data_IF_660714813932
#
_entry.id   IF_660714813932
#
_cell.length_a   1.000
_cell.length_b   1.000
_cell.length_c   1.000
_cell.angle_alpha   90.00
_cell.angle_beta   90.00
_cell.angle_gamma   90.00
#
_symmetry.space_group_name_H-M   'P 1'
#
loop_
_entity.id
_entity.type
_entity.pdbx_description
1 polymer ?
#
# COMPACT_ATOMS: atom_id res chain seq x y z
N UNK A 1 11.58 -15.02 -15.67
CA UNK A 1 10.99 -13.85 -15.68
C UNK A 1 10.55 -14.09 -13.79
N UNK A 2 10.89 -12.64 -13.29
CA UNK A 2 10.61 -12.48 -11.85
C UNK A 2 10.02 -11.32 -11.73
N UNK A 3 8.91 -10.64 -10.74
CA UNK A 3 8.35 -9.67 -10.49
C UNK A 3 8.57 -9.11 -9.34
N UNK A 4 8.23 -7.88 -8.79
CA UNK A 4 8.10 -7.51 -7.06
C UNK A 4 6.94 -6.80 -7.12
N UNK A 5 6.10 -6.59 -6.80
CA UNK A 5 5.55 -5.66 -6.01
C UNK A 5 6.19 -4.65 -4.64
N UNK A 6 6.48 -3.38 -4.56
CA UNK A 6 6.92 -2.63 -3.80
C UNK A 6 5.65 -2.22 -2.45
N UNK A 7 4.72 -2.37 -3.07
CA UNK A 7 3.70 -2.35 -1.89
C UNK A 7 2.98 -3.18 -0.97
N UNK A 8 2.75 -4.01 -1.69
CA UNK A 8 2.99 -5.92 -1.24
C UNK A 8 4.13 -6.25 -1.41
N UNK A 9 4.92 -7.07 -0.40
CA UNK A 9 6.25 -7.27 -0.32
C UNK A 9 6.33 -8.57 -0.40
N UNK A 10 5.78 -9.22 -1.98
CA UNK A 10 5.44 -10.25 -2.74
C UNK A 10 6.68 -10.46 -4.24
N UNK A 11 7.05 -11.42 -4.04
CA UNK A 11 7.70 -12.14 -5.49
C UNK A 11 7.49 -12.66 -6.09
N UNK A 12 7.16 -12.78 -7.27
CA UNK A 12 6.66 -13.69 -8.17
C UNK A 12 7.43 -14.49 -9.33
N UNK A 13 7.88 -15.17 -9.49
CA UNK A 13 9.05 -16.40 -10.24
C UNK A 13 7.92 -16.91 -10.85
N UNK A 14 8.41 -16.83 -12.33
CA UNK A 14 7.97 -17.98 -13.40
C UNK A 14 9.00 -18.09 -14.62
N UNK A 15 8.62 -19.11 -14.82
CA UNK A 15 9.39 -20.08 -15.88
C UNK A 15 8.63 -21.04 -16.83
N UNK A 16 8.51 -20.55 -17.94
CA UNK A 16 8.06 -21.33 -18.58
C UNK A 16 8.52 -21.10 -20.01
N UNK A 17 8.36 -21.89 -21.39
CA UNK A 17 8.67 -21.75 -22.55
C UNK A 17 7.66 -21.12 -23.27
N UNK A 18 8.18 -20.66 -24.60
CA UNK A 18 7.21 -19.46 -25.17
C UNK A 18 7.70 -20.06 -26.73
N UNK A 19 6.69 -19.62 -27.72
CA UNK A 19 6.95 -19.81 -28.70
C UNK A 19 7.34 -18.07 -29.43
N UNK A 20 7.50 -18.17 -30.80
CA UNK A 20 8.07 -17.19 -31.65
C UNK A 20 7.79 -15.64 -31.41
N UNK A 21 6.26 -15.31 -30.84
CA UNK A 21 5.80 -14.38 -30.63
C UNK A 21 5.81 -13.84 -29.06
N UNK A 22 6.54 -14.34 -28.27
CA UNK A 22 6.10 -14.24 -27.27
C UNK A 22 4.58 -14.41 -26.01
N UNK A 23 4.14 -14.59 -26.97
CA UNK A 23 2.93 -14.46 -26.56
C UNK A 23 2.43 -14.86 -25.09
N UNK A 24 3.44 -15.49 -24.28
CA UNK A 24 3.22 -16.06 -23.07
C UNK A 24 3.60 -14.31 -21.96
N UNK A 25 4.79 -14.47 -22.17
CA UNK A 25 5.24 -13.27 -21.87
C UNK A 25 4.54 -12.07 -21.83
N UNK A 26 3.87 -11.47 -22.93
CA UNK A 26 3.28 -10.17 -23.09
C UNK A 26 1.94 -10.28 -22.08
N UNK A 27 1.08 -11.67 -22.39
CA UNK A 27 0.38 -11.64 -21.57
C UNK A 27 0.67 -11.47 -19.95
N UNK A 28 1.35 -11.63 -19.53
CA UNK A 28 1.74 -12.07 -18.33
C UNK A 28 2.45 -10.46 -17.65
N UNK A 29 3.32 -9.58 -18.72
CA UNK A 29 3.45 -8.45 -18.59
C UNK A 29 1.55 -7.63 -18.28
N UNK A 30 1.06 -7.77 -19.40
CA UNK A 30 -0.27 -7.15 -19.20
C UNK A 30 -1.08 -7.41 -17.97
N UNK A 31 -1.11 -9.09 -16.95
CA UNK A 31 -1.26 -9.45 -15.71
C UNK A 31 -0.58 -7.88 -15.02
N UNK A 32 0.48 -8.01 -14.95
CA UNK A 32 1.75 -7.58 -14.06
C UNK A 32 1.49 -6.09 -13.84
N UNK A 33 1.07 -5.44 -14.89
CA UNK A 33 1.05 -4.35 -15.22
C UNK A 33 2.05 -3.27 -14.63
N UNK A 34 3.65 -3.95 -15.17
CA UNK A 34 5.13 -3.01 -14.30
C UNK A 34 4.73 -1.69 -14.69
N UNK A 35 5.17 -1.00 -13.36
CA UNK A 35 6.29 0.19 -13.93
C UNK A 35 7.56 0.79 -15.00
N UNK A 36 8.08 -0.18 -14.59
CA UNK A 36 9.66 -0.44 -14.56
C UNK A 36 10.10 -1.74 -15.33
N UNK A 37 10.28 -2.37 -16.54
CA UNK A 37 10.41 -3.58 -16.77
C UNK A 37 12.44 -3.28 -16.92
N UNK A 38 13.11 -4.44 -15.96
CA UNK A 38 14.29 -4.54 -16.20
C UNK A 38 14.85 -5.43 -17.09
N UNK A 39 16.06 -5.34 -18.02
CA UNK A 39 16.33 -6.50 -19.14
C UNK A 39 18.27 -5.95 -19.14
N UNK A 40 18.54 -7.41 -19.07
CA UNK A 40 20.31 -7.62 -19.75
C UNK A 40 20.38 -6.42 -20.78
N UNK A 41 21.32 -5.48 -20.25
CA UNK A 41 22.10 -4.78 -21.21
C UNK A 41 22.26 -5.37 -22.77
N UNK A 42 22.85 -6.45 -23.08
CA UNK A 42 22.86 -7.53 -23.89
C UNK A 42 21.64 -7.61 -24.96
N UNK A 43 20.60 -7.13 -24.27
CA UNK A 43 18.82 -7.23 -24.72
C UNK A 43 19.03 -5.80 -25.64
N UNK A 44 19.70 -4.75 -25.47
CA UNK A 44 19.28 -3.53 -26.06
C UNK A 44 20.70 -2.63 -26.29
N UNK A 45 22.06 -3.20 -26.88
CA UNK A 45 23.07 -3.10 -27.54
C UNK A 45 22.43 -3.20 -28.86
N UNK A 46 23.31 -1.52 -29.11
CA UNK A 46 23.07 -0.92 -30.51
C UNK A 46 23.19 -1.78 -31.62
N UNK A 47 22.73 -2.66 -32.56
CA UNK A 47 22.79 -3.13 -33.73
C UNK A 47 22.08 -4.84 -33.52
N UNK A 48 21.90 -5.00 -32.31
CA UNK A 48 21.44 -6.56 -31.70
C UNK A 48 20.39 -6.94 -30.98
N UNK A 49 19.36 -5.98 -31.34
CA UNK A 49 18.02 -5.68 -30.23
C UNK A 49 17.08 -6.88 -30.51
N UNK A 50 17.11 -7.77 -29.36
CA UNK A 50 16.46 -8.85 -29.61
C UNK A 50 14.85 -8.99 -30.18
N UNK A 51 14.15 -9.27 -30.74
CA UNK A 51 13.01 -9.45 -30.88
C UNK A 51 11.99 -9.49 -29.93
N UNK A 52 12.10 -9.89 -28.48
CA UNK A 52 11.27 -10.21 -27.68
C UNK A 52 11.18 -8.09 -26.84
N UNK A 53 12.54 -7.63 -27.39
CA UNK A 53 12.83 -6.28 -26.76
C UNK A 53 12.19 -5.24 -27.76
N UNK A 54 11.89 -5.48 -28.83
CA UNK A 54 11.05 -4.73 -29.53
C UNK A 54 9.85 -5.15 -29.50
N UNK A 55 9.00 -5.97 -29.56
CA UNK A 55 7.65 -6.84 -29.20
C UNK A 55 7.24 -6.19 -27.75
N UNK A 56 8.11 -6.11 -26.98
CA UNK A 56 7.30 -5.33 -25.20
C UNK A 56 7.31 -3.75 -25.49
N UNK A 57 8.69 -3.16 -26.53
CA UNK A 57 8.48 -1.65 -26.29
C UNK A 57 7.69 -1.46 -27.54
N UNK A 58 6.74 -2.32 -28.03
CA UNK A 58 5.53 -1.56 -28.69
C UNK A 58 4.50 -1.77 -28.34
N UNK A 59 4.53 -2.95 -27.07
CA UNK A 59 3.10 -3.09 -27.11
C UNK A 59 3.16 -2.50 -25.45
N UNK A 60 3.95 -1.64 -24.23
CA UNK A 60 3.96 -1.12 -23.69
C UNK A 60 5.04 -0.19 -23.62
N UNK A 61 4.17 1.25 -24.51
CA UNK A 61 4.66 2.70 -24.52
C UNK A 61 4.98 3.46 -23.18
N UNK A 62 4.17 2.84 -22.21
CA UNK A 62 4.47 3.66 -21.08
C UNK A 62 5.36 3.24 -20.06
N UNK A 63 6.25 2.17 -20.13
CA UNK A 63 6.98 1.56 -19.07
C UNK A 63 8.13 2.20 -18.94
N UNK A 64 8.93 2.25 -18.01
CA UNK A 64 10.05 2.44 -17.89
C UNK A 64 10.92 1.36 -18.43
N UNK A 65 11.89 1.22 -19.29
CA UNK A 65 13.34 0.25 -19.33
C UNK A 65 14.37 0.73 -18.79
N UNK A 66 15.01 -0.33 -18.47
CA UNK A 66 16.56 -0.37 -17.33
C UNK A 66 17.19 -1.59 -17.34
N UNK A 67 18.26 -1.48 -18.31
CA UNK A 67 19.03 -2.32 -18.59
C UNK A 67 20.20 -2.76 -16.89
N UNK A 68 20.50 -3.67 -17.54
CA UNK A 68 21.19 -4.10 -15.81
C UNK A 68 22.48 -4.82 -16.32
N UNK A 69 23.61 -4.97 -16.06
CA UNK A 69 24.68 -5.81 -16.25
C UNK A 69 24.25 -7.36 -16.59
N UNK A 70 24.98 -8.22 -17.45
CA UNK A 70 24.54 -9.73 -17.10
C UNK A 70 24.96 -10.19 -16.39
N UNK A 71 26.08 -10.13 -15.54
CA UNK A 71 26.49 -10.42 -14.73
C UNK A 71 25.67 -10.94 -13.15
N UNK A 72 25.30 -9.96 -13.49
CA UNK A 72 23.91 -9.76 -11.86
C UNK A 72 22.59 -10.69 -12.30
N UNK A 73 22.56 -11.66 -13.36
CA UNK A 73 21.29 -12.80 -13.96
C UNK A 73 22.38 -13.81 -13.74
N UNK A 74 22.44 -14.17 -12.12
CA UNK A 74 22.79 -15.56 -11.36
C UNK A 74 22.31 -16.14 -10.78
N UNK A 75 21.96 -17.48 -11.23
CA UNK A 75 21.30 -18.25 -10.55
C UNK A 75 21.48 -18.69 -9.00
N UNK A 76 22.80 -18.81 -8.26
CA UNK A 76 23.23 -19.42 -7.22
C UNK A 76 23.15 -18.00 -6.06
N UNK A 77 23.35 -16.91 -6.49
CA UNK A 77 22.89 -15.27 -5.86
C UNK A 77 21.61 -15.40 -6.02
N UNK A 78 20.56 -15.93 -7.26
CA UNK A 78 19.21 -15.70 -6.97
C UNK A 78 18.90 -16.43 -5.69
N UNK A 79 19.45 -17.67 -5.77
CA UNK A 79 18.76 -18.73 -5.15
C UNK A 79 18.93 -18.50 -3.38
N UNK A 80 20.14 -17.86 -3.38
CA UNK A 80 20.74 -17.37 -1.87
C UNK A 80 19.81 -16.21 -1.57
N UNK A 81 19.12 -14.93 -2.55
CA UNK A 81 18.61 -14.37 -1.87
C UNK A 81 17.43 -14.57 -1.37
N UNK A 82 16.51 -15.43 -2.48
CA UNK A 82 15.44 -15.85 -1.86
C UNK A 82 15.38 -16.92 -0.71
N UNK A 83 16.41 -18.07 -0.41
CA UNK A 83 16.84 -18.47 0.88
C UNK A 83 16.50 -17.33 2.21
N UNK A 84 17.59 -16.09 2.19
CA UNK A 84 16.97 -15.51 2.91
C UNK A 84 16.32 -14.69 2.98
N UNK A 85 15.36 -14.22 2.66
CA UNK A 85 14.25 -13.07 2.09
C UNK A 85 12.94 -13.68 2.04
N UNK A 86 12.65 -15.19 1.74
CA UNK A 86 11.32 -15.40 1.49
C UNK A 86 11.22 -16.45 3.02
N UNK A 87 9.96 -15.86 3.69
CA UNK A 87 8.94 -16.06 4.73
C UNK A 87 9.20 -17.59 4.92
N UNK A 88 9.18 -18.26 6.11
CA UNK A 88 9.18 -19.72 6.45
C UNK A 88 8.13 -20.50 6.01
N UNK A 89 6.80 -20.04 5.95
CA UNK A 89 5.62 -20.75 5.21
C UNK A 89 5.47 -20.78 3.92
N UNK A 90 6.14 -19.86 2.86
CA UNK A 90 6.56 -20.34 1.58
C UNK A 90 7.24 -21.19 1.57
N UNK A 91 8.26 -21.74 2.41
CA UNK A 91 9.62 -22.48 1.91
C UNK A 91 9.50 -23.42 0.90
N UNK A 92 8.17 -24.11 0.78
CA UNK A 92 7.57 -24.91 -0.19
C UNK A 92 8.05 -24.22 -1.48
N UNK A 93 8.25 -23.48 -2.00
CA UNK A 93 8.87 -22.77 -2.96
C UNK A 93 10.00 -23.23 -3.44
N UNK A 94 10.91 -23.56 -2.81
CA UNK A 94 12.17 -24.02 -2.91
C UNK A 94 12.21 -25.49 -3.78
N UNK A 95 11.54 -26.58 -3.37
CA UNK A 95 11.51 -27.15 -4.15
C UNK A 95 11.00 -27.81 -5.35
N UNK A 96 10.35 -26.22 -5.78
CA UNK A 96 9.77 -26.40 -7.53
C UNK A 96 11.12 -25.36 -7.84
N UNK A 97 11.71 -24.39 -7.42
CA UNK A 97 12.43 -23.34 -8.06
C UNK A 97 13.81 -23.64 -8.08
N UNK A 98 14.59 -24.99 -7.39
CA UNK A 98 15.67 -25.24 -6.99
C UNK A 98 16.78 -25.58 -8.73
N UNK A 99 15.67 -26.24 -9.44
CA UNK A 99 15.84 -26.43 -10.89
C UNK A 99 15.58 -25.59 -11.90
N UNK A 100 15.24 -24.83 -11.80
CA UNK A 100 14.97 -23.26 -12.56
C UNK A 100 15.83 -22.17 -12.88
N UNK A 101 16.66 -22.77 -13.46
CA UNK A 101 17.75 -21.06 -13.57
C UNK A 101 17.39 -20.18 -14.32
N UNK A 102 16.66 -19.76 -15.14
CA UNK A 102 15.51 -18.34 -15.65
C UNK A 102 15.24 -17.29 -14.46
N UNK A 103 14.31 -18.03 -14.03
CA UNK A 103 13.53 -17.75 -12.98
C UNK A 103 14.43 -17.10 -11.49
N UNK A 104 15.24 -17.84 -11.26
CA UNK A 104 16.42 -17.82 -10.46
C UNK A 104 17.36 -16.40 -10.66
N UNK A 105 18.21 -16.76 -12.27
CA UNK A 105 18.56 -15.61 -12.42
C UNK A 105 18.27 -14.01 -12.77
N UNK A 106 16.95 -14.36 -13.29
CA UNK A 106 15.75 -13.04 -12.92
C UNK A 106 15.69 -12.55 -11.74
N UNK A 107 15.60 -13.07 -10.57
CA UNK A 107 15.30 -12.91 -9.43
C UNK A 107 16.49 -12.21 -9.05
N UNK A 108 17.98 -12.38 -8.67
CA UNK A 108 19.15 -12.22 -8.54
C UNK A 108 19.07 -10.71 -8.95
N UNK A 109 18.79 -10.42 -9.99
CA UNK A 109 19.16 -9.02 -11.03
C UNK A 109 17.89 -8.16 -10.46
N UNK A 110 16.72 -9.12 -10.15
CA UNK A 110 15.92 -8.02 -9.92
C UNK A 110 15.63 -7.32 -8.40
N UNK A 111 16.27 -8.32 -7.35
CA UNK A 111 16.48 -7.75 -6.37
C UNK A 111 17.93 -7.09 -5.91
N UNK A 112 18.66 -7.50 -6.73
CA UNK A 112 19.79 -6.16 -6.53
C UNK A 112 19.52 -5.00 -6.78
N UNK A 113 18.65 -5.11 -8.16
CA UNK A 113 18.30 -3.66 -8.81
C UNK A 113 17.43 -2.52 -7.50
N UNK A 114 16.08 -3.30 -6.96
CA UNK A 114 15.50 -3.13 -5.80
C UNK A 114 16.68 -2.34 -4.38
N UNK A 115 17.83 -2.98 -4.17
CA UNK A 115 18.25 -2.57 -3.44
C UNK A 115 19.40 -1.85 -3.34
N UNK A 116 19.90 -1.42 -4.39
CA UNK A 116 21.23 -0.61 -5.30
C UNK A 116 20.33 0.50 -5.76
N UNK A 117 19.11 0.15 -6.85
CA UNK A 117 19.00 1.67 -7.17
C UNK A 117 17.63 2.46 -6.81
N UNK A 118 16.57 1.37 -5.99
CA UNK A 118 15.63 1.91 -5.18
C UNK A 118 16.05 2.29 -3.99
N UNK A 119 16.97 2.04 -3.54
CA UNK A 119 17.43 1.78 -1.94
C UNK A 119 16.61 1.54 -1.25
N UNK A 120 16.04 0.21 -1.40
CA UNK A 120 14.75 -0.54 -0.69
C UNK A 120 15.23 -1.57 0.02
N UNK A 121 15.61 -2.02 0.91
CA UNK A 121 15.97 -3.12 1.57
C UNK A 121 15.28 -4.04 2.47
N UNK A 122 14.67 -5.52 1.86
CA UNK A 122 13.63 -6.02 2.93
C UNK A 122 13.96 -7.07 3.82
N UNK A 123 13.48 -6.87 4.61
CA UNK A 123 13.92 -7.77 6.54
C UNK A 123 14.14 -9.09 5.72
N UNK A 124 15.12 -9.94 6.21
CA UNK A 124 15.08 -11.36 6.72
C UNK A 124 13.93 -12.29 6.73
N UNK A 125 13.11 -13.23 5.47
CA UNK A 125 12.33 -13.98 5.79
C UNK A 125 10.97 -12.92 5.83
N UNK A 126 10.82 -11.82 5.49
CA UNK A 126 9.67 -10.91 5.14
C UNK A 126 9.01 -11.29 3.75
N UNK A 127 9.87 -11.43 3.00
CA UNK A 127 9.03 -11.86 1.48
C UNK A 127 7.81 -12.97 1.15
N UNK A 128 6.77 -12.75 0.86
CA UNK A 128 6.09 -13.81 0.20
C UNK A 128 6.60 -13.82 -1.02
N UNK A 129 6.74 -15.50 -1.60
CA UNK A 129 8.11 -15.83 -2.40
C UNK A 129 6.78 -16.88 -3.04
N UNK A 130 6.67 -16.88 -4.53
CA UNK A 130 5.54 -17.73 -5.20
C UNK A 130 6.85 -18.03 -6.27
N UNK A 131 6.08 -19.48 -7.04
CA UNK A 131 6.81 -19.48 -8.33
C UNK A 131 4.78 -19.97 -8.68
N UNK A 132 4.64 -19.18 -9.94
CA UNK A 132 3.68 -19.68 -10.66
C UNK A 132 4.23 -20.11 -12.32
N UNK A 133 4.04 -21.14 -12.65
CA UNK A 133 3.77 -21.81 -13.71
C UNK A 133 2.80 -21.67 -14.71
N UNK A 134 2.40 -22.13 -15.80
CA UNK A 134 1.61 -21.81 -17.03
C UNK A 134 0.61 -23.05 -17.35
N UNK A 135 0.76 -23.99 -16.24
CA UNK A 135 -0.12 -25.33 -16.20
C UNK A 135 -1.42 -25.55 -16.06
N UNK A 136 -1.78 -24.51 -15.06
CA UNK A 136 -3.58 -24.64 -13.85
C UNK A 136 -3.96 -23.32 -14.54
N UNK A 137 -4.11 -22.25 -15.62
CA UNK A 137 -4.54 -21.86 -16.16
C UNK A 137 -4.80 -21.79 -17.79
N UNK A 138 -5.98 -21.44 -18.14
CA UNK A 138 -6.06 -20.78 -19.96
C UNK A 138 -5.34 -20.31 -19.87
N UNK A 139 -4.80 -20.38 -21.21
CA UNK A 139 -3.86 -18.95 -21.95
C UNK A 139 -4.70 -18.27 -22.95
N UNK A 140 -4.49 -16.91 -22.36
CA UNK A 140 -5.80 -16.25 -23.60
C UNK A 140 -4.39 -15.18 -24.07
N UNK A 141 -4.11 -15.12 -25.43
CA UNK A 141 -3.40 -14.62 -25.82
C UNK A 141 -3.69 -13.29 -25.77
N UNK A 142 -2.56 -11.85 -26.46
CA UNK A 142 -2.75 -10.74 -25.98
C UNK A 142 -3.35 -10.54 -26.77
N UNK A 143 -4.17 -10.59 -28.19
CA UNK A 143 -4.57 -9.98 -29.38
C UNK A 143 -6.49 -10.72 -28.67
N UNK A 144 -6.48 -11.79 -28.28
CA UNK A 144 -8.10 -12.83 -28.04
C UNK A 144 -8.43 -11.44 -26.80
N UNK A 145 -7.41 -11.12 -25.93
CA UNK A 145 -7.64 -10.52 -24.45
C UNK A 145 -8.12 -8.74 -25.27
N UNK A 146 -7.41 -7.92 -26.07
CA UNK A 146 -7.59 -6.84 -26.45
C UNK A 146 -9.12 -7.22 -27.40
N UNK A 147 -9.03 -8.19 -28.54
CA UNK A 147 -10.41 -8.23 -29.02
C UNK A 147 -11.79 -8.59 -28.47
N UNK A 148 -11.61 -9.05 -27.21
CA UNK A 148 -12.50 -9.21 -26.27
C UNK A 148 -12.57 -8.27 -25.40
N UNK A 149 -12.00 -7.11 -25.15
CA UNK A 149 -12.04 -6.14 -24.29
C UNK A 149 -12.15 -6.09 -23.40
N UNK A 150 -11.58 -7.37 -22.66
CA UNK A 150 -11.52 -8.25 -21.38
C UNK A 150 -10.75 -7.07 -20.23
N UNK A 151 -10.14 -6.18 -20.55
CA UNK A 151 -9.85 -5.68 -19.72
C UNK A 151 -9.71 -4.06 -19.80
N UNK A 152 -9.03 -3.53 -21.21
CA UNK A 152 -8.91 -2.42 -21.90
C UNK A 152 -10.09 -2.27 -23.25
N UNK A 153 -10.34 -0.95 -23.30
CA UNK A 153 -11.40 -1.01 -23.98
C UNK A 153 -10.81 -0.72 -25.47
N UNK A 154 -10.45 -1.08 -26.81
CA UNK A 154 -10.23 -0.49 -28.00
C UNK A 154 -10.75 0.52 -28.97
N UNK A 155 -11.75 1.27 -28.37
CA UNK A 155 -12.49 2.46 -29.34
C UNK A 155 -12.08 3.06 -28.29
N UNK A 156 -11.96 3.27 -26.99
CA UNK A 156 -11.65 4.49 -25.91
C UNK A 156 -11.11 3.85 -24.55
N UNK A 157 -10.28 4.25 -24.44
CA UNK A 157 -9.31 3.52 -22.85
C UNK A 157 -9.99 4.43 -22.07
N UNK A 158 -10.63 5.30 -21.86
CA UNK A 158 -11.03 5.90 -20.71
C UNK A 158 -12.40 5.88 -20.04
N UNK A 159 -13.24 4.96 -21.59
CA UNK A 159 -14.08 4.14 -20.86
C UNK A 159 -14.08 2.86 -20.28
N UNK A 160 -14.56 3.07 -19.48
CA UNK A 160 -14.73 1.43 -18.52
C UNK A 160 -15.83 0.36 -19.07
N UNK A 161 -16.58 0.24 -20.19
CA UNK A 161 -17.19 -0.94 -20.62
C UNK A 161 -16.09 -1.67 -21.59
N UNK A 162 -15.45 -2.70 -20.47
CA UNK A 162 -14.55 -3.88 -20.09
C UNK A 162 -15.45 -5.33 -19.53
N UNK A 163 -15.05 -6.44 -20.36
CA UNK A 163 -16.01 -7.44 -18.84
C UNK A 163 -15.31 -6.95 -18.07
N UNK A 164 -13.75 -6.80 -17.30
CA UNK A 164 -13.03 -5.91 -16.15
C UNK A 164 -14.42 -5.11 -15.02
N UNK A 165 -14.38 -4.14 -16.36
CA UNK A 165 -15.84 -2.88 -15.53
C UNK A 165 -16.70 -3.69 -15.26
N UNK A 166 -17.14 -4.23 -15.84
CA UNK A 166 -18.50 -4.88 -15.92
C UNK A 166 -18.52 -5.91 -14.75
N UNK A 167 -17.40 -6.39 -14.28
CA UNK A 167 -17.77 -7.19 -13.21
C UNK A 167 -16.77 -6.81 -11.62
N UNK A 168 -16.37 -6.06 -11.74
CA UNK A 168 -15.84 -5.22 -11.04
C UNK A 168 -16.40 -4.37 -9.89
N UNK A 169 -16.77 -5.09 -8.89
CA UNK A 169 -17.38 -4.30 -8.00
C UNK A 169 -16.78 -4.43 -6.61
N UNK A 170 -15.71 -4.79 -6.57
CA UNK A 170 -14.91 -4.86 -5.49
C UNK A 170 -14.38 -3.88 -4.57
N UNK A 171 -14.03 -3.92 -3.45
CA UNK A 171 -14.26 -2.68 -2.42
C UNK A 171 -12.41 -2.58 -2.07
N UNK A 172 -11.32 -3.48 -2.63
CA UNK A 172 -10.07 -3.27 -1.78
C UNK A 172 -9.30 -3.44 -3.68
N UNK A 173 -8.58 -3.00 -3.24
CA UNK A 173 -7.22 -3.45 -4.76
C UNK A 173 -7.36 -4.32 -5.00
N UNK A 174 -7.00 -5.17 -3.41
CA UNK A 174 -6.37 -6.65 -3.90
C UNK A 174 -7.26 -7.30 -4.49
N UNK A 175 -8.47 -7.36 -4.19
CA UNK A 175 -10.03 -7.67 -4.55
C UNK A 175 -9.60 -7.66 -6.14
N UNK A 176 -9.71 -6.21 -6.80
CA UNK A 176 -9.80 -5.77 -8.27
C UNK A 176 -8.38 -6.37 -8.47
N UNK A 177 -7.17 -6.35 -8.10
CA UNK A 177 -5.90 -7.05 -8.65
C UNK A 177 -6.21 -8.54 -8.70
N UNK A 178 -7.02 -9.44 -8.26
CA UNK A 178 -7.31 -10.60 -8.07
C UNK A 178 -8.33 -11.03 -9.13
N UNK A 179 -9.21 -9.87 -9.59
CA UNK A 179 -9.95 -10.46 -10.55
C UNK A 179 -9.67 -9.83 -11.88
N UNK A 180 -8.96 -8.84 -11.80
CA UNK A 180 -8.17 -8.42 -12.78
C UNK A 180 -6.97 -10.03 -13.95
N UNK A 181 -6.59 -10.23 -12.81
CA UNK A 181 -5.48 -11.53 -13.11
C UNK A 181 -6.54 -12.89 -13.38
N UNK A 182 -7.97 -13.41 -12.81
CA UNK A 182 -8.76 -14.07 -12.74
C UNK A 182 -9.41 -14.04 -14.49
N UNK A 183 -9.41 -13.16 -14.32
CA UNK A 183 -10.05 -12.77 -16.18
C UNK A 183 -8.85 -12.96 -17.44
N UNK A 184 -8.13 -12.99 -17.17
CA UNK A 184 -7.14 -12.83 -17.72
C UNK A 184 -6.04 -14.35 -17.96
N UNK A 185 -6.29 -15.12 -16.74
CA UNK A 185 -5.45 -16.69 -16.50
C UNK A 185 -6.69 -17.07 -15.69
N UNK A 186 -7.93 -17.12 -16.31
CA UNK A 186 -9.27 -18.20 -15.69
C UNK A 186 -8.39 -19.64 -15.34
N UNK A 187 -9.24 -20.31 -14.98
CA UNK A 187 -8.86 -21.60 -13.74
C UNK A 187 -9.16 -22.64 -14.98
N UNK A 188 -8.25 -23.54 -15.12
CA UNK A 188 -8.45 -25.04 -16.10
C UNK A 188 -8.89 -25.88 -15.10
N UNK A 189 -8.86 -25.99 -13.38
CA UNK A 189 -9.19 -26.66 -12.70
C UNK A 189 -10.67 -27.00 -11.98
N UNK A 190 -11.68 -27.62 -12.65
CA UNK A 190 -13.09 -27.39 -12.09
C UNK A 190 -13.57 -27.78 -10.65
N UNK A 191 -12.61 -28.40 -9.71
CA UNK A 191 -12.99 -28.57 -8.66
C UNK A 191 -12.65 -27.27 -7.98
N UNK A 192 -11.33 -26.41 -8.17
CA UNK A 192 -11.71 -24.78 -7.24
C UNK A 192 -12.56 -24.35 -8.29
N UNK A 193 -12.90 -24.52 -9.81
CA UNK A 193 -14.30 -23.57 -10.44
C UNK A 193 -15.35 -23.77 -9.12
N UNK A 194 -15.50 -25.34 -9.27
CA UNK A 194 -16.84 -25.22 -8.29
C UNK A 194 -16.85 -24.78 -6.97
N UNK A 195 -15.61 -25.22 -5.97
CA UNK A 195 -15.73 -25.01 -4.74
C UNK A 195 -16.04 -22.85 -4.76
N UNK A 196 -15.86 -22.10 -6.03
CA UNK A 196 -15.66 -21.12 -6.14
C UNK A 196 -17.13 -20.55 -6.70
N UNK A 197 -17.71 -21.29 -7.37
CA UNK A 197 -19.20 -21.09 -7.62
C UNK A 197 -20.48 -21.64 -6.59
N UNK A 198 -19.71 -22.25 -5.70
CA UNK A 198 -20.64 -22.75 -4.86
C UNK A 198 -20.79 -21.46 -3.49
N UNK A 199 -19.69 -20.60 -3.26
CA UNK A 199 -19.32 -19.50 -2.39
C UNK A 199 -20.51 -18.65 -3.26
N UNK A 200 -20.50 -17.95 -4.41
CA UNK A 200 -21.20 -17.72 -5.10
C UNK A 200 -22.61 -17.14 -4.90
N UNK A 201 -22.85 -18.83 -4.98
CA UNK A 201 -24.46 -19.26 -4.91
C UNK A 201 -25.04 -19.05 -3.60
N UNK A 202 -23.87 -19.12 -2.14
CA UNK A 202 -24.03 -19.38 -0.62
C UNK A 202 -24.43 -17.79 -0.80
N UNK A 203 -23.59 -16.88 -1.21
CA UNK A 203 -23.52 -15.47 -1.05
C UNK A 203 -24.91 -14.71 -1.77
N UNK A 204 -25.43 -15.82 -2.58
CA UNK A 204 -26.89 -15.18 -3.29
C UNK A 204 -28.00 -15.24 -2.82
N UNK A 205 -27.56 -16.47 -1.69
CA UNK A 205 -28.85 -16.91 -0.87
C UNK A 205 -28.87 -16.31 0.23
N UNK A 206 -27.95 -15.47 1.00
CA UNK A 206 -28.16 -15.50 2.27
C UNK A 206 -27.61 -13.87 1.99
N UNK A 207 -28.50 -12.80 2.08
CA UNK A 207 -28.35 -11.46 1.69
C UNK A 207 -28.09 -10.83 2.88
N UNK A 208 -27.61 -11.49 4.37
CA UNK A 208 -27.55 -10.78 5.34
C UNK A 208 -25.75 -11.26 5.55
N UNK A 209 -25.29 -12.57 5.35
CA UNK A 209 -24.03 -12.24 4.86
C UNK A 209 -23.14 -11.85 4.03
N UNK A 210 -24.28 -11.65 2.34
CA UNK A 210 -23.52 -10.67 1.69
C UNK A 210 -22.67 -9.48 1.90
N UNK A 211 -24.04 -8.21 2.74
CA UNK A 211 -24.16 -6.94 3.43
C UNK A 211 -23.66 -7.34 4.45
N UNK A 212 -23.63 -8.05 5.28
CA UNK A 212 -22.15 -7.96 6.07
C UNK A 212 -20.72 -8.30 6.32
N UNK A 213 -20.16 -8.89 4.70
CA UNK A 213 -19.22 -9.01 4.58
C UNK A 213 -18.71 -8.25 3.75
N UNK A 214 -19.66 -7.19 3.34
CA UNK A 214 -19.19 -6.33 2.01
C UNK A 214 -18.83 -5.13 3.07
N UNK A 215 -19.87 -4.95 4.11
CA UNK A 215 -19.62 -4.00 5.42
C UNK A 215 -18.03 -3.87 6.03
N UNK A 216 -17.78 -5.13 6.09
CA UNK A 216 -16.65 -5.44 6.85
C UNK A 216 -15.44 -5.23 5.84
N UNK A 217 -15.49 -5.99 4.61
CA UNK A 217 -14.15 -5.84 3.77
C UNK A 217 -13.88 -3.89 2.88
N UNK A 218 -14.86 -3.00 3.31
CA UNK A 218 -15.39 -1.94 2.76
C UNK A 218 -14.18 -1.31 3.55
N UNK A 219 -13.97 -1.71 4.80
CA UNK A 219 -13.05 -0.98 5.98
C UNK A 219 -11.51 -1.14 5.48
N UNK A 220 -11.18 -2.85 5.41
CA UNK A 220 -10.01 -2.75 4.17
C UNK A 220 -9.57 -1.61 3.36
N UNK A 221 -8.70 -0.75 4.05
CA UNK A 221 -7.98 -0.14 2.78
C UNK A 221 -6.72 -0.99 2.31
N UNK A 222 -6.57 -0.26 1.13
CA UNK A 222 -5.04 -1.39 0.68
C UNK A 222 -3.76 -0.98 1.33
N UNK A 223 -2.71 -1.97 1.19
CA UNK A 223 -1.84 -2.49 2.50
C UNK A 223 -0.61 -0.98 2.46
N UNK A 224 -1.08 0.22 1.74
CA UNK A 224 -0.13 1.13 2.62
C UNK A 224 -0.88 1.38 3.77
N UNK A 225 -1.53 0.80 4.47
CA UNK A 225 -2.05 1.11 5.87
C UNK A 225 -2.17 -0.72 6.47
N UNK A 226 -0.84 -1.20 6.25
CA UNK A 226 -0.91 -2.13 7.39
C UNK A 226 -1.17 -2.26 8.66
N UNK A 227 -0.66 -0.61 8.55
CA UNK A 227 -0.54 0.10 10.28
C UNK A 227 -1.70 0.03 10.58
N UNK A 228 -3.16 0.84 10.10
CA UNK A 228 -4.48 0.76 9.99
C UNK A 228 -5.23 -0.10 10.50
N UNK A 229 -4.77 -1.33 9.39
CA UNK A 229 -5.78 -2.18 9.84
C UNK A 229 -5.43 -3.35 11.45
N UNK A 230 -3.89 -2.94 12.06
CA UNK A 230 -3.80 -3.46 13.26
C UNK A 230 -4.60 -2.56 14.44
N UNK A 231 -5.50 -1.13 13.90
CA UNK A 231 -5.97 -0.27 14.98
C UNK A 231 -7.35 -1.07 14.84
N UNK A 232 -7.69 -1.43 13.53
CA UNK A 232 -9.08 -1.90 13.36
C UNK A 232 -9.46 -3.07 13.42
N UNK A 233 -8.95 -4.31 13.89
CA UNK A 233 -9.74 -4.73 14.55
C UNK A 233 -11.40 -5.38 14.22
N UNK A 234 -12.35 -5.50 13.47
CA UNK A 234 -13.18 -4.98 13.46
C UNK A 234 -13.87 -6.26 14.49
N UNK A 235 -13.86 -5.86 15.85
CA UNK A 235 -14.20 -7.43 17.00
C UNK A 235 -15.62 -7.78 16.87
N UNK A 236 -16.41 -7.07 15.73
CA UNK A 236 -18.07 -7.26 16.06
C UNK A 236 -18.59 -8.36 14.67
N UNK A 237 -17.97 -8.70 13.74
CA UNK A 237 -19.25 -9.57 13.15
C UNK A 237 -18.33 -10.86 11.90
N UNK A 238 -17.06 -11.48 12.77
CA UNK A 238 -16.59 -12.59 12.02
C UNK A 238 -18.08 -13.43 12.27
N UNK A 239 -18.94 -13.40 13.16
CA UNK A 239 -19.76 -14.22 12.87
C UNK A 239 -20.89 -14.65 12.10
N UNK A 240 -20.85 -14.12 10.92
CA UNK A 240 -21.72 -14.18 9.36
C UNK A 240 -20.81 -15.32 9.12
N UNK A 241 -19.43 -15.61 8.90
CA UNK A 241 -19.16 -16.42 8.66
C UNK A 241 -18.82 -17.60 8.85
N UNK A 242 -19.38 -17.76 10.31
CA UNK A 242 -19.68 -18.78 11.24
C UNK A 242 -20.57 -20.15 10.87
N UNK A 243 -21.18 -19.59 9.87
CA UNK A 243 -22.90 -20.13 9.64
C UNK A 243 -22.72 -20.27 8.32
N UNK A 244 -21.49 -20.61 7.41
CA UNK A 244 -21.15 -20.98 6.23
C UNK A 244 -21.17 -22.18 5.79
N UNK A 245 -21.66 -23.02 5.08
CA UNK A 245 -21.75 -24.44 4.72
C UNK A 245 -20.65 -24.68 3.53
N UNK A 246 -20.23 -23.46 2.81
CA UNK A 246 -19.27 -24.09 1.88
C UNK A 246 -17.96 -24.22 2.50
N UNK A 247 -16.79 -25.31 1.95
CA UNK A 247 -15.42 -25.69 2.50
C UNK A 247 -14.62 -24.56 2.27
N UNK A 248 -14.62 -23.63 1.03
CA UNK A 248 -13.80 -22.43 1.43
C UNK A 248 -13.92 -21.44 2.09
N UNK A 249 -15.22 -21.12 2.67
CA UNK A 249 -15.75 -20.00 3.16
C UNK A 249 -15.56 -20.46 5.00
N UNK A 250 -15.79 -21.86 5.29
CA UNK A 250 -15.26 -22.73 6.54
C UNK A 250 -13.97 -22.26 6.93
N UNK A 251 -13.10 -22.91 5.71
CA UNK A 251 -11.55 -22.67 5.26
C UNK A 251 -10.92 -21.60 5.91
N UNK A 252 -11.65 -20.14 5.32
CA UNK A 252 -11.45 -18.61 5.72
C UNK A 252 -11.77 -18.38 7.23
N UNK A 253 -12.96 -18.78 7.70
CA UNK A 253 -13.31 -18.77 8.90
C UNK A 253 -12.24 -19.18 9.68
N UNK A 254 -11.60 -20.31 9.98
CA UNK A 254 -10.97 -21.02 10.96
C UNK A 254 -9.59 -19.83 10.82
N UNK A 255 -9.05 -19.36 9.07
CA UNK A 255 -7.54 -18.76 8.52
C UNK A 255 -7.77 -17.38 9.80
N UNK A 256 -8.85 -17.26 10.07
CA UNK A 256 -9.29 -15.92 10.65
C UNK A 256 -9.21 -15.86 12.09
N UNK A 257 -9.20 -17.17 12.69
CA UNK A 257 -9.37 -17.34 14.17
C UNK A 257 -7.90 -17.54 14.57
N UNK A 258 -6.91 -17.10 14.04
CA UNK A 258 -5.69 -17.47 14.21
C UNK A 258 -5.35 -16.41 15.42
N UNK A 259 -4.64 -16.85 15.98
CA UNK A 259 -4.14 -16.64 17.70
C UNK A 259 -3.62 -15.19 17.31
N UNK A 260 -2.49 -15.14 16.39
CA UNK A 260 -1.17 -14.32 15.90
C UNK A 260 -2.12 -13.18 15.55
N UNK A 261 -3.06 -13.03 15.18
CA UNK A 261 -3.55 -11.57 15.21
C UNK A 261 -4.50 -10.78 16.51
N UNK A 262 -4.19 -11.64 17.53
CA UNK A 262 -4.47 -10.78 18.75
C UNK A 262 -3.51 -10.49 19.53
N UNK A 263 -2.05 -11.20 19.16
CA UNK A 263 -0.57 -10.92 19.70
C UNK A 263 -0.20 -9.53 19.40
N UNK A 264 -0.17 -9.28 17.48
CA UNK A 264 -0.27 -8.05 17.26
C UNK A 264 -0.79 -7.46 17.31
N UNK A 265 -1.94 -7.29 17.74
CA UNK A 265 -3.07 -5.89 18.07
C UNK A 265 -2.49 -5.49 19.66
N UNK A 266 -2.05 -6.84 20.09
CA UNK A 266 -1.69 -6.35 21.61
C UNK A 266 -0.22 -5.47 21.51
N UNK A 267 0.68 -5.59 20.78
CA UNK A 267 1.80 -4.85 20.69
C UNK A 267 1.76 -4.09 20.41
N UNK A 268 0.21 -3.41 18.90
CA UNK A 268 0.52 -2.43 18.46
C UNK A 268 -0.33 -1.28 19.43
N UNK A 269 -1.37 -2.07 20.21
CA UNK A 269 -2.12 -1.22 21.20
C UNK A 269 -1.03 -0.91 22.08
N UNK A 270 -0.12 -1.57 22.88
CA UNK A 270 0.56 -0.76 23.78
C UNK A 270 1.73 0.05 23.04
N UNK A 271 1.99 0.05 22.50
CA UNK A 271 2.92 1.05 22.17
C UNK A 271 1.95 2.35 21.58
N UNK A 272 0.74 2.13 20.24
CA UNK A 272 0.54 3.52 19.60
C UNK A 272 -0.85 3.52 20.21
N UNK A 273 -0.62 4.77 19.86
CA UNK A 273 -2.52 5.70 20.75
C UNK A 273 -3.72 5.20 19.86
N UNK A 274 -4.39 4.82 20.83
CA UNK A 274 -5.81 4.83 19.88
C UNK A 274 -6.35 6.00 18.74
N UNK A 275 -5.78 6.99 19.16
CA UNK A 275 -6.39 8.65 18.25
C UNK A 275 -5.46 8.80 17.34
N UNK A 276 -4.73 7.77 16.89
CA UNK A 276 -3.69 8.16 15.51
C UNK A 276 -4.82 7.92 14.05
N UNK A 277 -5.85 8.58 14.11
CA UNK A 277 -7.09 8.75 13.09
C UNK A 277 -6.18 9.51 11.86
N UNK A 278 -6.28 9.94 11.32
CA UNK A 278 -5.99 10.67 9.94
C UNK A 278 -6.47 11.56 10.31
N UNK A 279 -6.19 13.37 10.86
CA UNK A 279 -6.71 14.48 10.90
C UNK A 279 -6.43 15.59 9.76
N UNK A 280 -7.26 16.16 9.35
CA UNK A 280 -7.57 17.44 8.55
C UNK A 280 -6.57 18.23 8.98
N UNK A 281 -5.94 18.77 8.65
CA UNK A 281 -5.19 20.58 9.55
C UNK A 281 -3.63 20.18 9.21
N UNK A 282 -2.59 21.02 8.87
CA UNK A 282 -1.37 21.22 9.15
C UNK A 282 -0.95 20.96 11.39
N UNK A 283 -1.46 21.38 12.11
CA UNK A 283 -1.06 21.50 12.58
C UNK A 283 -1.91 19.89 13.71
N UNK A 284 -3.23 19.57 12.97
CA UNK A 284 -3.55 18.37 14.01
C UNK A 284 -2.43 16.80 13.61
N UNK A 285 -1.94 17.25 11.86
CA UNK A 285 -1.17 16.34 11.63
C UNK A 285 0.22 16.25 11.97
N UNK A 286 0.56 17.42 12.35
CA UNK A 286 1.63 17.68 13.37
C UNK A 286 1.42 17.30 14.77
N UNK A 287 0.90 17.28 15.73
CA UNK A 287 0.08 16.79 16.54
C UNK A 287 0.36 15.58 16.78
N UNK A 288 -0.68 14.66 15.81
CA UNK A 288 -0.74 13.16 15.42
C UNK A 288 0.87 12.68 15.52
N UNK A 289 1.52 13.07 14.49
CA UNK A 289 3.20 12.60 14.85
C UNK A 289 4.00 12.87 16.20
N UNK A 290 3.57 13.63 16.45
CA UNK A 290 4.05 13.72 18.05
C UNK A 290 3.95 13.09 18.93
N UNK A 291 2.34 13.02 18.89
CA UNK A 291 1.93 12.30 19.80
C UNK A 291 1.27 10.72 19.64
N UNK A 292 1.83 9.79 18.19
CA UNK A 292 1.71 9.22 17.98
C UNK A 292 1.61 7.26 18.96
N UNK A 293 2.92 7.57 19.78
CA UNK A 293 3.49 6.72 20.67
C UNK A 293 2.97 6.84 22.10
N UNK A 294 2.47 5.98 22.96
CA UNK A 294 1.96 6.14 24.06
C UNK A 294 2.78 6.75 25.05
N UNK A 295 2.31 7.53 26.36
CA UNK A 295 3.77 7.92 27.46
C UNK A 295 3.62 6.59 28.09
N UNK A 296 5.30 6.98 28.52
CA UNK A 296 6.16 5.90 29.48
C UNK A 296 6.24 4.69 28.42
N UNK A 297 6.34 4.72 26.87
CA UNK A 297 6.93 4.16 26.13
C UNK A 297 8.62 4.13 26.29
N UNK A 298 9.10 5.55 26.14
CA UNK A 298 10.33 6.00 26.18
C UNK A 298 10.45 7.89 26.68
N UNK A 299 11.26 7.28 27.67
CA UNK A 299 11.77 8.25 28.76
C UNK A 299 12.04 9.49 27.99
N UNK A 300 13.14 9.12 27.04
CA UNK A 300 13.56 10.57 26.50
C UNK A 300 12.74 10.99 25.43
N UNK A 301 11.79 10.44 24.75
CA UNK A 301 10.74 10.97 23.52
C UNK A 301 9.70 11.68 24.81
N UNK A 302 9.59 11.46 26.11
CA UNK A 302 8.31 11.92 26.83
C UNK A 302 9.21 13.02 27.36
N UNK A 303 10.82 13.47 27.37
CA UNK A 303 11.26 14.14 28.16
C UNK A 303 11.26 15.41 26.74
N UNK A 304 11.44 14.69 25.55
CA UNK A 304 11.57 15.61 24.58
C UNK A 304 10.01 16.29 24.08
N UNK A 305 9.10 15.79 24.53
CA UNK A 305 7.98 16.24 23.94
C UNK A 305 7.68 17.61 25.46
N UNK A 306 8.03 16.85 26.42
CA UNK A 306 8.02 17.95 27.56
C UNK A 306 8.79 19.72 27.02
N UNK A 307 9.89 19.09 26.67
CA UNK A 307 11.01 20.36 25.91
C UNK A 307 10.13 20.94 24.98
N UNK A 308 9.27 20.70 24.33
CA UNK A 308 9.02 21.01 22.60
C UNK A 308 7.27 21.67 23.25
N UNK A 309 6.59 21.10 24.57
CA UNK A 309 5.44 22.03 25.21
C UNK A 309 6.16 23.14 25.63
N UNK A 310 7.12 23.34 26.70
CA UNK A 310 7.58 24.37 27.13
C UNK A 310 8.12 25.89 26.16
N UNK A 311 8.59 25.11 24.91
CA UNK A 311 9.13 26.07 23.88
C UNK A 311 7.75 26.58 23.66
N UNK A 312 6.92 25.86 23.01
CA UNK A 312 5.56 26.04 22.64
C UNK A 312 4.79 27.31 23.83
N UNK A 313 4.84 27.13 24.94
CA UNK A 313 4.17 27.96 25.89
C UNK A 313 5.10 29.09 26.39
N UNK A 314 6.45 29.03 26.03
CA UNK A 314 7.08 30.35 26.21
C UNK A 314 6.92 30.82 25.13
N UNK A 315 6.82 30.63 23.97
CA UNK A 315 6.31 31.68 22.32
C UNK A 315 5.05 32.00 22.89
N UNK A 316 3.99 31.52 23.28
CA UNK A 316 3.05 32.22 23.96
C UNK A 316 2.77 33.05 24.81
N UNK A 317 4.14 33.19 25.46
CA UNK A 317 4.17 33.68 26.76
C UNK A 317 4.70 35.11 26.20
N UNK A 318 5.48 34.73 25.64
CA UNK A 318 6.21 36.13 25.24
C UNK A 318 5.66 36.70 24.35
N UNK A 319 4.26 36.45 23.72
CA UNK A 319 3.48 36.95 22.63
C UNK A 319 2.92 38.12 23.47
N UNK A 320 2.00 37.17 24.70
CA UNK A 320 1.22 37.83 25.66
C UNK A 320 1.90 38.84 26.48
N UNK A 321 3.38 39.27 26.85
CA UNK A 321 4.18 39.96 27.20
C UNK A 321 4.58 41.47 26.06
N UNK A 322 4.72 40.74 24.91
CA UNK A 322 4.72 41.71 23.91
C UNK A 322 3.26 42.65 23.87
N UNK A 323 2.37 42.01 23.97
CA UNK A 323 1.33 42.42 23.99
C UNK A 323 0.65 43.26 25.42
N UNK A 324 0.79 43.13 26.27
CA UNK A 324 0.63 43.89 27.25
C UNK A 324 2.12 45.32 27.61
N UNK A 325 3.13 44.98 26.92
CA UNK A 325 4.22 45.53 27.42
C UNK A 325 3.46 46.89 25.72
N UNK A 326 2.92 46.61 24.67
CA UNK A 326 2.83 47.54 23.74
C UNK A 326 1.33 48.00 23.90
N UNK A 327 0.59 47.42 24.53
CA UNK A 327 -0.45 47.37 24.26
C UNK A 327 -1.42 47.10 23.31
N UNK A 328 -1.11 46.39 22.97
CA UNK A 328 -1.49 45.76 21.24
C UNK A 328 -2.07 44.45 21.28
N UNK A 329 -3.35 43.63 20.50
CA UNK A 329 -4.02 42.76 20.64
C UNK A 329 -2.97 41.88 20.09
N UNK A 330 -1.96 41.46 20.42
CA UNK A 330 -1.37 40.18 19.74
C UNK A 330 -1.93 39.16 19.76
N UNK A 331 -1.86 37.78 18.91
CA UNK A 331 -2.11 36.52 18.91
C UNK A 331 -1.49 35.80 18.29
N UNK A 332 -1.06 34.74 18.65
CA UNK A 332 -0.06 33.80 18.13
C UNK A 332 -1.13 33.09 16.89
N UNK A 333 -0.47 32.98 16.36
CA UNK A 333 -0.64 32.29 15.03
C UNK A 333 0.41 31.19 14.20
N UNK A 334 0.17 29.81 13.52
CA UNK A 334 1.04 29.18 12.96
C UNK A 334 0.43 28.95 11.32
N UNK A 335 1.77 28.76 10.64
CA UNK A 335 1.99 28.48 9.25
C UNK A 335 3.22 27.50 9.01
N UNK A 336 2.05 26.29 7.62
CA UNK A 336 3.07 25.18 8.13
C UNK A 336 4.89 25.87 6.86
N UNK A 337 4.82 26.97 6.31
CA UNK A 337 6.00 27.97 6.16
C UNK A 337 7.16 28.78 6.91
N UNK A 338 6.20 29.31 7.54
CA UNK A 338 6.99 30.35 8.27
C UNK A 338 7.14 30.12 10.04
N UNK A 339 6.40 29.30 10.66
CA UNK A 339 6.65 28.72 11.84
C UNK A 339 5.11 29.47 12.90
N UNK A 340 5.47 29.59 13.62
CA UNK A 340 4.94 30.61 14.91
C UNK A 340 5.53 32.03 14.49
N UNK A 341 4.28 32.78 14.23
CA UNK A 341 3.86 33.88 13.86
C UNK A 341 3.36 34.94 14.78
N UNK A 342 3.49 35.92 15.29
CA UNK A 342 2.63 37.22 15.47
C UNK A 342 1.36 37.98 14.55
N UNK A 343 0.39 37.39 14.85
CA UNK A 343 -1.15 37.95 13.93
C UNK A 343 -1.69 39.47 14.60
N UNK A 344 -2.11 40.22 14.26
CA UNK A 344 -2.59 41.65 15.18
C UNK A 344 -4.42 41.87 13.76
N UNK A 345 -4.89 42.30 14.25
CA UNK A 345 -6.37 42.81 13.48
C UNK A 345 -5.49 44.38 13.26
N UNK A 346 -6.18 44.24 11.95
CA UNK A 346 -6.29 45.82 10.90
C UNK A 346 -6.65 46.92 11.68
N UNK A 347 -7.59 46.98 12.28
CA UNK A 347 -8.31 47.75 13.87
C UNK A 347 -7.46 49.02 13.88
N UNK A 348 -7.13 49.55 13.61
CA UNK A 348 -5.55 50.63 13.92
C UNK A 348 -5.69 51.66 15.26
N UNK A 349 -6.79 51.62 16.06
CA UNK A 349 -7.08 52.23 16.98
C UNK A 349 -6.08 52.26 18.12
N UNK A 350 -5.39 51.32 18.55
CA UNK A 350 -4.50 51.14 19.15
C UNK A 350 -3.25 51.35 18.97
N UNK A 351 -2.37 51.74 17.98
CA UNK A 351 -1.37 51.95 17.85
C UNK A 351 -0.92 53.43 18.14
N UNK A 352 0.24 53.61 19.23
CA UNK A 352 0.79 54.62 19.66
C UNK A 352 1.40 55.16 18.19
N UNK A 353 0.84 56.34 17.55
CA UNK A 353 1.58 57.22 16.62
C UNK A 353 1.82 56.46 15.01
N UNK A 354 1.07 55.24 15.32
CA UNK A 354 0.81 54.88 13.68
C UNK A 354 2.07 53.90 13.51
N UNK A 355 2.88 53.76 14.22
CA UNK A 355 4.12 52.67 13.73
C UNK A 355 4.13 51.46 14.66
N UNK A 356 4.64 50.40 14.03
CA UNK A 356 5.06 49.20 14.75
C UNK A 356 6.19 49.67 15.40
N UNK A 357 6.97 48.73 16.60
CA UNK A 357 8.06 48.61 17.24
C UNK A 357 8.68 48.21 16.48
N UNK A 358 10.09 49.17 16.69
CA UNK A 358 11.25 48.56 15.57
C UNK A 358 11.71 47.17 15.85
N UNK A 359 11.51 46.28 17.01
CA UNK A 359 11.29 45.22 17.17
C UNK A 359 10.80 43.61 16.32
N UNK A 360 9.87 44.90 15.82
CA UNK A 360 8.88 43.72 14.84
C UNK A 360 9.65 43.80 13.04
N UNK A 361 9.66 42.29 13.31
CA UNK A 361 10.55 42.29 11.49
C UNK A 361 9.70 41.41 10.44
N UNK A 362 9.59 41.59 9.20
CA UNK A 362 8.58 40.09 8.19
C UNK A 362 7.53 41.09 8.49
N UNK A 363 6.52 42.37 8.41
CA UNK A 363 5.74 42.70 8.16
C UNK A 363 5.04 42.47 7.22
N UNK A 364 3.83 41.75 7.09
CA UNK A 364 3.20 41.62 6.21
C UNK A 364 1.48 41.85 6.01
N UNK A 365 0.83 42.89 5.52
CA UNK A 365 -0.67 43.47 5.66
C UNK A 365 -1.40 42.27 4.49
N UNK A 366 -2.23 41.76 5.31
CA UNK A 366 -3.38 40.91 4.30
C UNK A 366 -4.73 40.91 4.62
N UNK A 367 -5.84 41.78 3.76
CA UNK A 367 -6.89 42.46 3.73
C UNK A 367 -7.07 43.48 5.08
N UNK A 368 -7.61 42.66 6.69
CA UNK A 368 -7.85 42.88 7.78
C UNK A 368 -6.93 42.64 8.78
N UNK A 369 -5.83 41.80 8.29
CA UNK A 369 -4.91 41.65 9.35
C UNK A 369 -3.38 41.73 9.43
N UNK A 370 -2.61 41.95 10.07
CA UNK A 370 -1.19 42.51 10.18
C UNK A 370 -0.17 40.71 10.83
N UNK A 371 0.57 40.25 9.83
CA UNK A 371 1.54 39.36 10.37
C UNK A 371 2.56 39.84 10.40
N UNK A 372 3.82 39.39 11.37
CA UNK A 372 5.33 39.59 11.90
C UNK A 372 5.66 38.50 12.92
N UNK A 373 7.16 39.12 12.69
CA UNK A 373 8.02 37.82 13.74
C UNK A 373 9.21 39.17 14.38
N UNK A 374 9.42 38.55 15.51
CA UNK A 374 10.45 39.17 15.87
C UNK A 374 12.11 38.52 16.08
N UNK A 375 13.51 38.89 16.32
CA UNK A 375 14.36 37.88 15.74
C UNK A 375 14.24 37.09 17.35
N UNK A 376 14.05 37.54 18.30
CA UNK A 376 13.61 35.82 19.50
C UNK A 376 12.81 34.88 19.06
N UNK A 377 11.19 35.25 18.50
CA UNK A 377 10.22 34.68 17.66
C UNK A 377 11.25 33.58 16.79
N UNK A 378 12.18 34.24 15.75
CA UNK A 378 12.94 33.32 15.09
C UNK A 378 13.67 32.13 15.76
N UNK A 379 14.39 32.71 16.25
CA UNK A 379 15.48 31.72 17.08
C UNK A 379 14.61 31.17 18.13
N UNK A 380 12.95 30.94 18.65
CA UNK A 380 12.35 29.85 18.67
C UNK A 380 12.06 29.16 18.23
N UNK A 381 11.55 29.42 17.18
CA UNK A 381 11.21 28.56 16.29
C UNK A 381 12.32 27.88 15.32
N UNK A 382 13.20 28.13 15.49
CA UNK A 382 14.25 26.83 14.96
C UNK A 382 14.58 26.34 16.52
N UNK A 383 14.59 26.20 17.44
CA UNK A 383 14.46 25.51 18.79
C UNK A 383 13.36 24.96 18.66
N UNK A 384 12.15 25.05 18.39
CA UNK A 384 10.95 24.44 17.92
C UNK A 384 10.75 22.95 17.16
N UNK A 385 11.40 23.56 15.97
CA UNK A 385 11.98 22.81 14.75
C UNK A 385 12.59 21.83 15.16
N UNK A 386 13.76 21.91 15.99
CA UNK A 386 15.09 20.88 16.32
C UNK A 386 14.33 20.19 17.14
N UNK A 387 13.68 20.50 17.94
CA UNK A 387 13.12 19.51 19.28
C UNK A 387 12.22 18.23 18.11
N UNK A 388 11.41 19.04 17.45
CA UNK A 388 9.94 18.11 16.68
C UNK A 388 11.16 17.11 16.20
N UNK A 389 12.61 17.88 15.18
CA UNK A 389 13.24 16.62 14.48
C UNK A 389 13.38 15.30 15.50
N UNK A 390 14.03 15.76 16.60
CA UNK A 390 14.29 15.16 17.50
C UNK A 390 13.07 14.11 18.15
N UNK A 391 11.98 14.62 18.19
CA UNK A 391 10.41 13.82 18.73
C UNK A 391 10.69 12.44 17.67
N UNK A 392 10.13 13.39 15.69
CA UNK A 392 10.12 12.64 14.42
C UNK A 392 11.30 11.23 14.83
N UNK A 393 12.39 11.36 14.69
CA UNK A 393 13.47 10.72 15.02
C UNK A 393 12.85 9.63 16.18
N UNK A 394 12.81 9.75 17.62
CA UNK A 394 12.70 8.80 18.09
C UNK A 394 11.38 8.38 18.40
N UNK A 395 10.20 8.83 17.77
CA UNK A 395 8.94 8.18 17.12
C UNK A 395 8.98 6.92 16.07
N UNK A 396 10.16 7.12 14.91
CA UNK A 396 10.52 6.66 13.97
C UNK A 396 11.18 5.39 14.47
N UNK A 397 12.44 5.78 15.40
CA UNK A 397 12.71 4.02 16.02
C UNK A 397 12.11 3.15 16.95
N UNK A 398 11.51 4.01 17.47
CA UNK A 398 10.16 3.25 18.11
C UNK A 398 9.14 2.19 17.37
N UNK A 399 8.93 3.04 16.30
CA UNK A 399 7.91 2.28 15.09
C UNK A 399 8.50 1.41 14.48
N UNK A 400 10.05 1.63 13.85
CA UNK A 400 10.62 0.64 13.53
C UNK A 400 10.60 -0.41 14.54
N UNK A 401 11.47 -0.36 15.74
CA UNK A 401 11.30 -1.41 16.56
C UNK A 401 10.03 -2.42 16.88
N UNK A 402 9.37 -1.75 16.80
CA UNK A 402 7.79 -2.17 16.94
C UNK A 402 7.65 -3.11 15.81
N UNK A 403 7.60 -2.19 14.43
CA UNK A 403 8.15 -3.51 12.81
C UNK A 403 8.66 -4.52 13.31
N UNK A 404 9.62 -4.20 13.68
CA UNK A 404 10.53 -6.04 13.56
C UNK A 404 10.14 -6.51 14.51
N UNK A 405 8.86 -6.60 15.61
CA UNK A 405 8.35 -7.22 16.30
C UNK A 405 7.32 -7.97 15.47
N UNK A 406 6.42 -6.99 14.82
CA UNK A 406 5.21 -7.58 14.29
C UNK A 406 5.53 -8.27 12.66
N UNK A 407 6.96 -8.22 12.52
CA UNK A 407 7.84 -8.87 11.25
C UNK A 407 7.59 -10.83 11.51
N UNK A 408 8.19 -10.72 12.51
CA UNK A 408 7.77 -11.77 13.25
C UNK A 408 6.75 -13.07 12.97
N UNK A 409 5.37 -11.73 12.81
CA UNK A 409 3.70 -12.27 12.37
C UNK A 409 3.21 -11.85 11.67
N UNK A 410 4.65 -11.33 10.27
CA UNK A 410 4.07 -10.85 8.64
C UNK A 410 3.14 -11.73 7.97
N UNK A 411 3.23 -12.68 7.92
CA UNK A 411 2.97 -13.84 7.06
C UNK A 411 1.34 -14.30 7.59
N UNK A 412 0.92 -14.21 8.85
CA UNK A 412 -0.60 -14.08 8.94
C UNK A 412 -1.37 -12.81 8.35
N UNK A 413 -0.75 -11.76 8.15
CA UNK A 413 -1.00 -10.69 7.61
C UNK A 413 -0.99 -11.06 6.07
N UNK A 414 -0.28 -11.89 5.38
CA UNK A 414 -0.06 -12.14 3.84
C UNK A 414 -1.72 -12.97 3.44
N UNK A 415 -1.44 -14.23 4.75
CA UNK A 415 -2.77 -15.25 4.62
C UNK A 415 -4.01 -14.12 4.57
N UNK A 416 -4.14 -13.72 5.47
CA UNK A 416 -5.37 -12.55 5.63
C UNK A 416 -5.64 -11.40 4.30
N UNK A 417 -4.34 -11.07 3.81
CA UNK A 417 -4.90 -10.39 2.93
C UNK A 417 -5.29 -10.80 1.28
N UNK A 418 -4.91 -12.49 0.94
CA UNK A 418 -4.93 -12.95 0.25
C UNK A 418 -6.55 -13.81 0.49
N UNK A 419 -7.00 -14.07 1.75
CA UNK A 419 -8.49 -14.33 1.60
C UNK A 419 -9.02 -13.16 1.77
N UNK A 420 -8.76 -11.95 1.93
CA UNK A 420 -9.43 -10.72 1.80
C UNK A 420 -9.77 -10.20 0.29
N UNK A 421 -8.58 -10.64 -0.54
CA UNK A 421 -8.78 -10.57 -1.94
C UNK A 421 -9.49 -11.21 -2.71
N UNK A 422 -9.59 -13.00 -2.23
CA UNK A 422 -10.67 -13.59 -2.99
C UNK A 422 -12.26 -13.21 -2.27
N UNK A 423 -12.23 -12.98 -0.99
CA UNK A 423 -13.88 -12.63 -1.43
C UNK A 423 -14.67 -11.81 -1.29
N UNK A 424 -13.52 -10.29 -1.40
CA UNK A 424 -13.91 -9.22 -2.38
C UNK A 424 -14.22 -9.93 -3.74
N UNK A 425 -13.37 -10.66 -4.14
CA UNK A 425 -13.51 -11.17 -5.96
C UNK A 425 -14.84 -11.69 -5.99
N UNK A 426 -15.03 -12.92 -4.64
CA UNK A 426 -15.94 -13.45 -4.93
C UNK A 426 -17.76 -12.56 -4.55
N UNK A 427 -17.57 -11.84 -3.96
CA UNK A 427 -18.81 -11.11 -3.44
C UNK A 427 -19.11 -10.29 -4.73
N UNK A 428 -17.77 -9.69 -5.51
CA UNK A 428 -17.84 -8.74 -6.92
C UNK A 428 -18.74 -9.59 -7.69
N UNK A 429 -18.79 -11.01 -7.95
CA UNK A 429 -19.23 -11.41 -8.89
C UNK A 429 -20.65 -12.31 -8.53
N UNK A 430 -20.96 -12.38 -6.86
CA UNK A 430 -22.45 -12.26 -6.53
C UNK A 430 -23.08 -10.71 -7.03
N UNK A 431 -22.31 -10.00 -6.34
CA UNK A 431 -23.17 -8.14 -6.90
C UNK A 431 -23.38 -8.27 -8.38
N UNK A 432 -22.53 -8.52 -9.12
CA UNK A 432 -22.72 -8.60 -10.92
C UNK A 432 -24.28 -9.26 -11.02
N UNK A 433 -24.19 -10.48 -10.38
CA UNK A 433 -25.16 -11.69 -10.48
C UNK A 433 -26.34 -10.53 -10.41
N UNK A 434 -26.94 -10.06 -9.12
CA UNK A 434 -27.81 -9.78 -8.33
C UNK A 434 -28.28 -8.50 -9.20
N UNK A 435 -27.66 -7.68 -10.40
CA UNK A 435 -27.51 -6.57 -11.04
C UNK A 435 -28.22 -6.88 -12.43
N UNK A 436 -27.64 -7.91 -12.56
CA UNK A 436 -28.03 -8.03 -14.08
C UNK A 436 -29.15 -9.29 -13.86
N UNK A 437 -29.66 -9.46 -14.81
CA UNK A 437 -30.66 -10.76 -14.91
C UNK A 437 -29.70 -11.86 -15.53
N UNK A 438 -28.68 -11.77 -15.77
CA UNK A 438 -27.38 -12.96 -15.86
C UNK A 438 -27.26 -13.73 -14.51
N UNK A 439 -28.24 -14.00 -13.91
CA UNK A 439 -27.88 -14.89 -12.53
C UNK A 439 -27.95 -16.66 -13.34
N UNK A 440 -27.63 -17.01 -14.93
CA UNK A 440 -26.74 -18.27 -15.42
C UNK A 440 -26.19 -17.81 -15.97
N UNK A 441 -25.32 -16.28 -16.64
CA UNK A 441 -24.57 -15.86 -17.69
C UNK A 441 -23.36 -15.55 -17.15
N UNK A 442 -23.04 -15.15 -16.10
CA UNK A 442 -21.71 -15.40 -15.01
C UNK A 442 -21.65 -16.99 -14.74
N UNK A 443 -22.15 -17.84 -14.70
CA UNK A 443 -22.00 -19.43 -14.90
C UNK A 443 -21.47 -19.65 -15.96
N UNK A 444 -21.94 -19.38 -17.08
CA UNK A 444 -21.60 -19.52 -18.62
C UNK A 444 -20.23 -19.37 -18.38
N UNK A 445 -19.56 -18.24 -18.51
CA UNK A 445 -18.03 -17.58 -18.76
C UNK A 445 -17.38 -18.66 -18.05
N UNK A 446 -17.37 -19.25 -17.00
CA UNK A 446 -16.36 -19.63 -15.50
C UNK A 446 -16.54 -21.54 -16.40
N UNK A 447 -17.90 -21.98 -16.82
CA UNK A 447 -17.48 -23.17 -17.09
C UNK A 447 -18.06 -23.99 -18.25
N UNK A 448 -17.47 -22.94 -19.31
CA UNK A 448 -17.49 -23.50 -20.53
C UNK A 448 -16.41 -23.17 -21.37
N UNK A 449 -15.08 -24.07 -20.78
CA UNK A 449 -14.41 -24.90 -21.50
C UNK A 449 -14.46 -26.24 -21.63
N UNK A 450 -15.53 -26.55 -22.38
CA UNK A 450 -15.59 -27.98 -23.00
C UNK A 450 -15.01 -28.10 -24.61
#
# INVERSE_FOLDING_TARGET
MASIDLKNPEVILSQFADNTTYAKVITKLKILTPLEIIMPNTSCEAGNTTKLFALITEHFKNVTFTTVQRKYFNETKGLEYIEQLCASEFSTVFMEIQSKYYCLAAAAALLKYVEFIQNSIYAPKSLKVHFQGSEKTAMIDSSSAQNLELVTNNRDSRNGHTLFGVLNYTRTPGGSRRLRSNILEPLVDAETIKTRLDCVQEFLQDEELFFGLQAVISKFLDTEQLLSILVQIPKQDTAALRRCNTSLLRAYYNALEDRRFGIILEKITAVINDDTRYAKGCLSMRTQKCYAVKPNINEFLDIARRTYTEIVDDIAGMITQLAEKYNLPLKTSFSSVRGFFIQMNADCSALPNGKLPSEFTKVTKTRNTYSFTSADLIKMNERCQESLREIYHMTYLIVCKLLNEIYEHIHCLYKLSDIVSMLDMLLSFAHACTISDYGKFIFFILLKTK
#
